data_IF_308404162884
#
_entry.id   IF_308404162884
#
_cell.length_a   1.000
_cell.length_b   1.000
_cell.length_c   1.000
_cell.angle_alpha   90.00
_cell.angle_beta   90.00
_cell.angle_gamma   90.00
#
_symmetry.space_group_name_H-M   'P 1'
#
loop_
_entity.id
_entity.type
_entity.pdbx_description
1 polymer ?
#
# COMPACT_ATOMS: atom_id res chain seq x y z
N UNK A 1 -16.92 7.96 11.70
CA UNK A 1 -15.25 7.34 11.52
C UNK A 1 -14.68 7.59 13.22
N UNK A 2 -13.39 6.90 12.52
CA UNK A 2 -12.44 6.97 13.60
C UNK A 2 -11.88 8.23 13.40
N UNK A 3 -11.27 8.64 14.35
CA UNK A 3 -10.30 9.55 14.51
C UNK A 3 -8.48 9.16 14.27
N UNK A 4 -7.96 10.17 14.16
CA UNK A 4 -6.48 9.66 13.47
C UNK A 4 -5.85 9.18 14.72
N UNK A 5 -6.00 9.44 15.61
CA UNK A 5 -5.16 8.63 16.59
C UNK A 5 -6.05 6.77 16.66
N UNK A 6 -7.45 6.98 16.60
CA UNK A 6 -7.53 5.57 16.67
C UNK A 6 -7.08 4.58 15.45
N UNK A 7 -7.12 5.31 14.39
CA UNK A 7 -6.67 4.50 12.85
C UNK A 7 -5.23 4.05 13.23
N UNK A 8 -4.02 5.47 13.93
CA UNK A 8 -2.80 5.03 13.84
C UNK A 8 -2.12 4.28 14.88
N UNK A 9 -3.27 3.48 16.19
CA UNK A 9 -3.30 2.30 16.54
C UNK A 9 -3.90 1.36 16.87
N UNK A 10 -4.51 1.29 15.39
CA UNK A 10 -5.21 -0.13 14.67
C UNK A 10 -3.62 -0.78 14.03
N UNK A 11 -3.73 -2.12 14.04
CA UNK A 11 -3.16 -3.12 12.55
C UNK A 11 -3.18 -2.22 11.53
N UNK A 12 -2.63 -2.14 10.76
CA UNK A 12 -2.75 -1.92 9.26
C UNK A 12 -3.08 -3.02 8.34
N UNK A 13 -3.88 -2.67 7.04
CA UNK A 13 -4.82 -3.36 6.37
C UNK A 13 -3.62 -3.53 5.28
N UNK A 14 -3.25 -4.61 4.48
CA UNK A 14 -2.52 -5.06 3.05
C UNK A 14 -3.51 -5.90 2.75
N UNK A 15 -3.80 -5.28 1.21
CA UNK A 15 -4.91 -6.08 0.65
C UNK A 15 -4.00 -6.75 -0.47
N UNK A 16 -4.75 -7.87 -1.42
CA UNK A 16 -4.38 -8.45 -3.06
C UNK A 16 -2.71 -8.70 -2.56
N UNK A 17 -1.60 -9.49 -1.80
CA UNK A 17 -0.80 -10.02 -1.82
C UNK A 17 0.36 -8.73 -1.09
N UNK A 18 0.07 -7.88 -1.09
CA UNK A 18 1.15 -7.19 0.27
C UNK A 18 0.76 -7.80 1.58
N UNK A 19 1.49 -7.98 2.37
CA UNK A 19 1.29 -8.56 3.90
C UNK A 19 2.07 -7.55 5.00
N UNK A 20 2.62 -7.01 4.33
CA UNK A 20 3.64 -6.01 5.24
C UNK A 20 4.25 -4.58 4.56
N UNK A 21 4.75 -3.75 5.15
CA UNK A 21 5.16 -2.46 4.83
C UNK A 21 6.69 -3.03 3.80
N UNK A 22 6.98 -3.62 4.01
CA UNK A 22 8.10 -4.28 2.99
C UNK A 22 7.68 -4.57 1.71
N UNK A 23 6.79 -4.78 1.85
CA UNK A 23 6.11 -5.62 0.29
C UNK A 23 5.78 -4.14 -0.29
N UNK A 24 5.46 -3.19 0.36
CA UNK A 24 5.19 -1.88 -0.48
C UNK A 24 5.92 -0.87 -1.01
N UNK A 25 7.03 -0.84 -0.04
CA UNK A 25 8.15 -0.33 -0.16
C UNK A 25 8.95 -0.81 -1.29
N UNK A 26 9.12 -2.35 -1.55
CA UNK A 26 10.10 -3.45 -2.38
C UNK A 26 8.61 -2.71 -3.56
N UNK A 27 7.50 -3.13 -3.79
CA UNK A 27 6.83 -2.55 -5.31
C UNK A 27 7.64 -1.15 -5.67
N UNK A 28 7.37 0.03 -5.15
CA UNK A 28 7.35 1.17 -5.16
C UNK A 28 9.02 1.44 -5.86
N UNK A 29 10.00 0.80 -4.60
CA UNK A 29 11.52 1.22 -5.47
C UNK A 29 11.87 -0.44 -6.03
N UNK A 30 11.37 -0.78 -6.73
CA UNK A 30 11.76 -1.78 -7.85
C UNK A 30 12.56 -3.11 -7.36
N UNK A 31 12.28 -2.94 -5.74
CA UNK A 31 12.99 -4.30 -5.20
C UNK A 31 12.40 -5.41 -5.06
N UNK A 32 12.41 -6.57 -6.19
CA UNK A 32 12.05 -7.91 -6.07
C UNK A 32 12.29 -9.00 -4.89
N UNK A 33 11.48 -8.31 -3.72
CA UNK A 33 11.88 -9.00 -2.24
C UNK A 33 10.48 -8.83 -1.26
N UNK A 34 10.22 -9.96 -1.00
CA UNK A 34 9.08 -9.86 0.25
C UNK A 34 9.34 -10.04 1.17
N UNK A 35 8.26 -9.20 2.08
CA UNK A 35 8.67 -9.03 3.32
C UNK A 35 9.22 -10.35 4.19
N UNK A 36 8.75 -11.93 3.67
CA UNK A 36 8.51 -13.24 4.35
C UNK A 36 10.20 -13.82 3.78
N UNK A 37 10.92 -13.52 2.52
CA UNK A 37 12.22 -13.56 1.70
C UNK A 37 13.17 -12.36 2.53
N UNK A 38 12.86 -10.96 2.98
CA UNK A 38 13.62 -10.46 3.91
C UNK A 38 14.07 -10.68 5.22
N UNK A 39 13.01 -10.69 5.89
CA UNK A 39 13.24 -11.57 7.57
C UNK A 39 13.93 -12.99 7.30
N UNK A 40 13.68 -13.73 6.57
CA UNK A 40 14.47 -14.87 6.04
C UNK A 40 16.23 -14.86 6.63
N UNK A 41 16.33 -15.57 7.28
CA UNK A 41 17.44 -16.03 7.85
C UNK A 41 18.16 -16.46 6.49
N UNK A 42 17.80 -17.65 6.13
CA UNK A 42 19.06 -18.45 4.78
C UNK A 42 18.08 -17.92 3.47
N UNK A 43 18.68 -18.31 2.53
CA UNK A 43 18.30 -18.13 1.08
C UNK A 43 17.74 -18.48 0.55
N UNK A 44 16.36 -18.31 -0.27
CA UNK A 44 14.81 -19.24 -0.49
C UNK A 44 15.35 -19.48 -1.89
N UNK A 45 16.42 -19.00 -2.69
CA UNK A 45 16.66 -19.02 -3.79
C UNK A 45 18.26 -19.69 -4.08
N UNK A 46 18.24 -20.32 -5.78
CA UNK A 46 19.49 -20.61 -5.51
C UNK A 46 20.67 -19.34 -5.86
N UNK A 47 19.95 -18.19 -6.49
CA UNK A 47 21.15 -17.17 -6.82
C UNK A 47 21.42 -16.32 -5.09
N UNK A 48 22.02 -16.70 -4.34
CA UNK A 48 22.37 -15.89 -3.47
C UNK A 48 22.52 -14.97 -2.85
N UNK A 49 23.75 -14.45 -4.36
CA UNK A 49 23.72 -12.81 -4.46
C UNK A 49 23.16 -11.82 -4.87
N UNK A 50 21.95 -12.21 -5.24
CA UNK A 50 20.83 -11.25 -5.92
C UNK A 50 20.24 -11.94 -4.79
N UNK A 51 19.88 -12.33 -3.72
CA UNK A 51 18.87 -11.92 -2.59
C UNK A 51 19.86 -11.02 -2.23
N UNK A 52 21.13 -11.33 -1.63
CA UNK A 52 21.65 -10.65 -0.10
C UNK A 52 21.47 -9.09 -1.08
N UNK A 53 21.99 -8.58 -2.48
CA UNK A 53 21.91 -7.47 -3.19
C UNK A 53 20.76 -6.86 -3.16
N UNK A 54 19.42 -7.34 -3.40
CA UNK A 54 18.03 -7.04 -2.96
C UNK A 54 17.55 -6.74 -1.54
N UNK A 55 18.03 -7.71 -0.49
CA UNK A 55 18.43 -6.93 0.91
C UNK A 55 18.97 -6.06 0.99
N UNK A 56 20.63 -5.64 0.57
CA UNK A 56 20.87 -3.97 1.44
C UNK A 56 20.17 -3.29 0.63
N UNK A 57 19.81 -3.55 -0.35
CA UNK A 57 18.80 -2.24 -1.54
C UNK A 57 17.61 -2.47 -0.15
N UNK A 58 16.54 -3.46 0.01
CA UNK A 58 15.34 -2.84 0.89
C UNK A 58 15.49 -2.30 2.09
N UNK A 59 17.25 -2.41 2.52
CA UNK A 59 17.71 -1.88 3.98
C UNK A 59 17.57 -0.56 4.04
N UNK A 60 17.89 -0.12 2.95
CA UNK A 60 18.02 1.48 2.36
C UNK A 60 17.09 2.13 2.38
N UNK A 61 16.19 1.51 1.90
CA UNK A 61 14.79 1.36 1.21
C UNK A 61 13.72 2.01 2.79
N UNK A 62 13.88 0.44 3.43
CA UNK A 62 13.27 0.73 4.89
C UNK A 62 13.35 2.19 5.55
N UNK A 63 14.69 2.36 5.48
CA UNK A 63 15.66 3.31 6.66
C UNK A 63 14.77 4.43 5.49
N UNK A 64 15.14 4.78 4.51
CA UNK A 64 14.25 6.06 3.68
C UNK A 64 13.11 6.82 4.59
N UNK A 65 11.94 5.06 4.00
CA UNK A 65 10.77 5.58 4.92
C UNK A 65 10.50 5.25 5.95
N UNK A 66 11.48 4.74 7.25
CA UNK A 66 11.43 4.70 8.63
C UNK A 66 10.14 6.03 9.09
N UNK A 67 10.10 7.17 8.83
CA UNK A 67 9.23 8.40 9.47
C UNK A 67 7.63 7.74 8.94
N UNK A 68 7.31 7.23 8.02
CA UNK A 68 6.03 6.60 7.68
C UNK A 68 5.15 5.12 8.30
N UNK A 69 4.12 5.76 8.93
CA UNK A 69 3.34 4.72 9.25
C UNK A 69 2.26 3.87 8.43
N UNK A 70 2.62 3.16 7.84
CA UNK A 70 1.35 2.62 6.54
C UNK A 70 0.01 2.03 7.57
N UNK A 71 -0.82 2.16 6.80
CA UNK A 71 -2.24 2.25 7.81
C UNK A 71 -3.46 1.19 6.96
N UNK A 72 -3.25 1.69 5.08
CA UNK A 72 -3.99 0.87 4.65
C UNK A 72 -3.30 0.68 3.34
N UNK A 73 -2.94 -0.73 2.61
CA UNK A 73 -2.45 -0.47 1.53
C UNK A 73 -3.37 -1.56 0.72
N UNK A 74 -3.50 -1.36 -1.30
CA UNK A 74 -3.89 -2.44 -1.69
C UNK A 74 -3.61 -2.26 -3.00
N UNK A 75 -3.20 -3.39 -3.56
CA UNK A 75 -2.38 -3.16 -4.83
C UNK A 75 -3.18 -4.25 -5.58
N UNK A 76 -3.98 -3.97 -6.56
CA UNK A 76 -4.58 -5.48 -7.21
C UNK A 76 -3.78 -4.93 -8.70
N UNK A 77 -4.07 -6.65 -9.58
CA UNK A 77 -3.34 -6.26 -10.88
C UNK A 77 -4.18 -7.57 -11.60
N UNK A 78 -4.85 -7.62 -12.43
CA UNK A 78 -5.87 -8.23 -13.31
C UNK A 78 -5.04 -7.41 -15.68
N UNK A 79 -5.41 -8.40 -15.96
CA UNK A 79 -5.02 -8.24 -17.48
C UNK A 79 -3.40 -6.84 -17.53
N UNK A 80 -2.76 -7.76 -17.03
CA UNK A 80 -1.58 -7.06 -17.20
C UNK A 80 -1.67 -5.71 -16.66
N UNK A 81 -2.35 -5.35 -16.10
CA UNK A 81 -2.43 -3.55 -15.61
C UNK A 81 -2.59 -3.89 -14.15
N UNK A 82 -1.89 -3.39 -13.21
CA UNK A 82 -2.31 -2.63 -12.02
C UNK A 82 -2.16 -1.46 -11.10
N UNK A 83 -3.60 -1.30 -10.05
CA UNK A 83 -3.77 0.07 -9.26
C UNK A 83 -3.37 -0.40 -8.44
N UNK A 84 -2.44 0.49 -7.33
CA UNK A 84 -1.76 0.77 -6.01
C UNK A 84 -2.81 1.70 -5.50
N UNK A 85 -3.08 1.79 -4.26
CA UNK A 85 -3.22 2.53 -3.31
C UNK A 85 -3.14 2.63 -2.10
N UNK A 86 -2.19 3.47 -1.29
CA UNK A 86 -1.55 3.50 -0.36
C UNK A 86 -2.24 4.56 1.33
N UNK A 87 -2.57 4.75 2.11
CA UNK A 87 -2.99 5.54 3.05
C UNK A 87 -1.58 5.53 4.18
N UNK A 88 -0.85 6.32 4.72
CA UNK A 88 -0.23 6.27 5.84
C UNK A 88 -0.43 7.98 6.40
N UNK A 89 -0.01 7.82 7.62
CA UNK A 89 0.02 8.91 9.00
C UNK A 89 1.84 8.92 8.47
N UNK A 90 2.00 10.41 8.69
CA UNK A 90 3.59 10.56 8.65
C UNK A 90 3.58 12.54 9.12
N UNK A 91 4.45 12.34 10.52
CA UNK A 91 3.99 13.53 11.68
C UNK A 91 3.03 14.10 12.23
N UNK A 92 2.08 13.51 12.68
CA UNK A 92 0.29 13.64 12.70
C UNK A 92 -0.14 13.75 11.41
N UNK A 93 0.18 13.26 10.36
CA UNK A 93 -0.40 13.88 9.02
C UNK A 93 -0.99 12.58 8.06
N UNK A 94 -2.05 12.66 7.55
CA UNK A 94 -2.51 11.64 6.78
C UNK A 94 -1.68 11.83 5.53
N UNK A 95 -1.82 10.88 4.29
CA UNK A 95 -0.82 11.35 3.41
C UNK A 95 -1.75 9.64 2.17
N UNK A 96 -1.59 9.89 0.77
CA UNK A 96 -2.04 8.81 0.22
C UNK A 96 -1.06 9.27 -1.09
N UNK A 97 -0.78 8.24 -1.62
CA UNK A 97 -0.01 7.28 -3.12
C UNK A 97 -0.74 6.66 -3.43
N UNK A 98 -1.09 7.13 -4.83
CA UNK A 98 -1.68 6.53 -5.90
C UNK A 98 -0.45 6.06 -6.87
N UNK A 99 -0.51 4.42 -7.04
CA UNK A 99 0.38 4.29 -8.33
C UNK A 99 -0.34 3.35 -9.02
N UNK A 100 -0.12 3.02 -10.38
CA UNK A 100 -0.55 2.32 -11.38
C UNK A 100 0.50 1.95 -12.28
N UNK A 101 0.38 0.50 -13.18
CA UNK A 101 1.36 -0.12 -13.48
C UNK A 101 0.80 -0.61 -14.76
N UNK A 102 1.46 -1.56 -15.84
CA UNK A 102 1.07 -2.08 -16.92
C UNK A 102 2.33 -2.93 -17.74
N UNK A 103 2.30 -3.41 -18.37
CA UNK A 103 2.69 -4.56 -18.49
C UNK A 103 4.35 -4.18 -18.97
N UNK A 104 4.78 -3.06 -18.94
CA UNK A 104 5.99 -2.48 -19.29
C UNK A 104 6.97 -2.45 -18.28
N UNK A 105 5.99 -1.73 -17.00
CA UNK A 105 6.60 -0.73 -15.90
C UNK A 105 6.11 -1.38 -14.67
N UNK A 106 6.24 -1.34 -13.56
CA UNK A 106 5.62 -1.73 -12.22
C UNK A 106 5.28 -0.20 -11.58
N UNK A 107 5.53 -0.25 -10.13
CA UNK A 107 5.23 0.79 -9.46
C UNK A 107 6.31 1.82 -9.19
N UNK A 108 7.38 1.71 -9.98
CA UNK A 108 8.76 1.83 -9.44
C UNK A 108 8.35 3.57 -9.97
N UNK A 109 9.33 4.55 -8.91
CA UNK A 109 9.59 6.00 -8.96
C UNK A 109 8.46 6.79 -8.66
N UNK A 110 6.74 6.14 -8.31
CA UNK A 110 5.49 6.15 -8.65
C UNK A 110 5.17 6.92 -6.70
N UNK A 111 5.51 7.19 -5.95
CA UNK A 111 6.03 7.34 -4.39
C UNK A 111 6.01 8.85 -4.60
N UNK A 112 4.61 9.10 -5.14
CA UNK A 112 4.25 10.67 -4.74
C UNK A 112 3.15 11.02 -3.80
N UNK A 113 3.24 11.09 -2.54
CA UNK A 113 2.80 11.16 -1.95
C UNK A 113 1.61 12.83 -1.58
N UNK A 114 0.15 12.57 -1.63
CA UNK A 114 -0.28 13.56 -1.38
C UNK A 114 -1.01 13.98 0.28
N UNK A 115 -1.19 14.82 0.19
CA UNK A 115 -1.94 15.17 1.94
C UNK A 115 -3.53 15.11 1.66
N UNK A 116 -3.94 14.22 2.66
CA UNK A 116 -5.59 13.68 2.83
C UNK A 116 -6.10 13.96 4.25
N UNK A 117 -7.26 14.44 3.94
CA UNK A 117 -7.71 14.45 5.66
C UNK A 117 -9.36 13.24 5.23
N UNK A 118 -9.18 12.86 7.01
CA UNK A 118 -10.82 12.42 7.36
C UNK A 118 -11.99 12.23 6.38
N UNK A 119 -12.07 13.59 6.05
CA UNK A 119 -13.20 14.06 5.70
C UNK A 119 -13.20 14.09 4.11
N UNK A 120 -12.40 14.31 3.45
CA UNK A 120 -12.19 14.05 2.33
C UNK A 120 -11.83 12.59 1.83
N UNK A 121 -11.74 11.79 2.60
CA UNK A 121 -11.56 10.06 2.53
C UNK A 121 -13.28 9.56 2.88
N UNK A 122 -13.80 10.23 3.79
CA UNK A 122 -14.92 10.10 4.06
C UNK A 122 -16.46 10.36 2.93
N UNK A 123 -15.97 11.49 2.40
CA UNK A 123 -16.90 12.47 1.45
C UNK A 123 -16.64 11.57 -0.31
N UNK A 124 -15.24 10.55 -0.34
CA UNK A 124 -15.45 9.64 -1.65
C UNK A 124 -15.68 8.42 -1.63
N UNK A 125 -16.09 7.67 -0.06
CA UNK A 125 -16.48 6.66 0.37
C UNK A 125 -17.84 6.54 0.18
N UNK A 126 -18.32 7.68 0.55
CA UNK A 126 -20.24 7.97 0.54
C UNK A 126 -20.43 8.56 -0.43
N UNK A 127 -20.03 9.33 -1.56
CA UNK A 127 -20.27 9.76 -2.75
C UNK A 127 -19.57 9.99 -3.82
N UNK A 128 -18.47 9.31 -3.70
CA UNK A 128 -17.77 8.99 -4.66
C UNK A 128 -17.52 7.36 -5.11
N UNK A 129 -16.93 6.78 -5.58
CA UNK A 129 -16.50 5.50 -6.43
C UNK A 129 -15.34 5.03 -5.69
N UNK A 130 -14.56 5.88 -4.86
CA UNK A 130 -13.12 5.35 -4.61
C UNK A 130 -13.09 3.54 -3.90
N UNK A 131 -12.31 2.72 -4.49
CA UNK A 131 -12.24 1.69 -4.09
C UNK A 131 -13.53 0.81 -4.90
N UNK A 132 -14.37 0.64 -5.39
CA UNK A 132 -15.32 0.10 -6.13
C UNK A 132 -14.80 0.07 -7.84
N UNK A 133 -13.75 0.34 -8.44
CA UNK A 133 -13.27 0.02 -9.80
C UNK A 133 -12.62 -1.63 -9.68
N UNK A 134 -13.14 -2.21 -10.70
CA UNK A 134 -13.27 -4.02 -10.92
C UNK A 134 -11.84 -4.37 -12.04
N UNK A 135 -11.50 -2.88 -12.94
CA UNK A 135 -10.73 -3.45 -14.07
C UNK A 135 -8.99 -4.31 -13.40
N UNK A 136 -8.55 -3.72 -12.26
CA UNK A 136 -7.64 -4.25 -11.97
C UNK A 136 -7.89 -5.57 -11.38
N UNK A 137 -8.72 -5.38 -10.49
CA UNK A 137 -9.19 -5.78 -9.10
C UNK A 137 -8.79 -5.64 -8.19
N UNK A 138 -8.96 -4.02 -7.76
CA UNK A 138 -8.66 -3.44 -6.89
C UNK A 138 -9.70 -3.43 -5.89
N UNK A 139 -10.60 -3.81 -5.75
CA UNK A 139 -11.81 -3.31 -4.53
C UNK A 139 -11.45 -3.64 -3.55
N UNK A 140 -11.85 -2.43 -3.08
CA UNK A 140 -10.67 -2.10 -1.41
C UNK A 140 -11.97 -1.61 -0.65
N UNK A 141 -13.09 -0.99 -1.32
CA UNK A 141 -13.75 0.10 -0.43
C UNK A 141 -14.83 -0.34 0.78
N UNK A 142 -14.87 -1.33 0.91
CA UNK A 142 -15.52 -1.85 1.61
C UNK A 142 -14.39 -2.46 2.99
N UNK A 143 -13.67 -2.75 3.06
CA UNK A 143 -12.56 -3.10 3.72
C UNK A 143 -11.95 -1.47 4.31
N UNK A 144 -12.07 -0.56 3.51
CA UNK A 144 -11.12 0.82 3.90
C UNK A 144 -12.85 1.44 4.71
N UNK A 145 -13.64 1.35 4.42
CA UNK A 145 -14.88 1.94 4.79
C UNK A 145 -14.77 1.32 6.63
N UNK A 146 -14.71 -0.13 6.56
CA UNK A 146 -14.45 -0.98 7.86
C UNK A 146 -13.35 -0.36 8.90
N UNK A 147 -12.48 -0.11 8.16
CA UNK A 147 -11.06 0.35 8.79
C UNK A 147 -11.45 1.62 9.58
N UNK A 148 -11.75 2.74 8.21
CA UNK A 148 -12.35 4.07 8.99
C UNK A 148 -13.14 4.15 10.51
N UNK A 149 -14.55 3.01 9.80
CA UNK A 149 -15.53 3.01 10.65
C UNK A 149 -16.35 4.25 10.07
N UNK A 150 -16.19 4.28 8.76
CA UNK A 150 -17.25 4.38 7.72
C UNK A 150 -18.52 3.63 7.32
N UNK A 151 -19.33 4.18 7.21
CA UNK A 151 -20.59 2.85 6.80
C UNK A 151 -20.67 2.56 5.57
N UNK A 152 -20.04 1.36 4.93
CA UNK A 152 -20.57 0.97 3.85
C UNK A 152 -21.87 1.38 3.11
N UNK A 153 -21.31 1.89 2.02
CA UNK A 153 -22.45 2.21 0.99
C UNK A 153 -22.13 1.85 -0.56
N UNK A 154 -22.84 1.02 -1.03
CA UNK A 154 -22.39 0.30 -2.69
C UNK A 154 -23.10 1.63 -3.62
N UNK A 155 -22.05 2.36 -4.39
CA UNK A 155 -22.60 3.34 -5.03
C UNK A 155 -22.80 2.39 -6.19
N UNK A 156 -23.81 2.65 -7.12
CA UNK A 156 -24.53 1.91 -8.69
C UNK A 156 -24.45 2.36 -9.54
#
# INVERSE_FOLDING_TARGET
>A
MKTIQEITNQEPVYLLGWKHKVDVIGDFEDICLTYDEYISEECPYNNQSYWLENKQMMDQAVEQYQGINILFASYGYKNYSGDAWVLFEQNGKLFEVNGSHCSCYGLEGQWEPEEVSLKELEHRLIEGTMGEDDWSGNEFKKELCDFLGVKYIKNT
#
